data_IF_634124598351
#
_entry.id   IF_634124598351
#
_cell.length_a   1.000
_cell.length_b   1.000
_cell.length_c   1.000
_cell.angle_alpha   90.00
_cell.angle_beta   90.00
_cell.angle_gamma   90.00
#
_symmetry.space_group_name_H-M   'P 1'
#
loop_
_entity.id
_entity.type
_entity.pdbx_description
1 polymer ?
#
# COMPACT_ATOMS: atom_id res chain seq x y z
N UNK A 1 -11.76 16.20 19.76
CA UNK A 1 -10.60 17.16 19.72
C UNK A 1 -9.24 16.39 20.65
N UNK A 2 -8.53 15.51 19.68
CA UNK A 2 -6.99 15.48 20.03
C UNK A 2 -6.73 16.49 21.06
N UNK A 3 -6.17 17.39 21.07
CA UNK A 3 -5.38 18.53 22.08
C UNK A 3 -6.18 18.74 22.76
N UNK A 4 -7.62 18.73 23.19
CA UNK A 4 -8.14 18.42 24.57
C UNK A 4 -8.17 17.54 25.34
N UNK A 5 -8.24 15.85 24.16
CA UNK A 5 -7.64 14.64 25.19
C UNK A 5 -6.64 14.58 25.36
N UNK A 6 -5.55 14.82 25.41
CA UNK A 6 -4.22 14.47 25.72
C UNK A 6 -4.29 14.81 26.42
N UNK A 7 -3.67 13.74 28.00
CA UNK A 7 -3.47 14.64 29.13
C UNK A 7 -4.98 14.49 29.84
N UNK A 8 -5.91 14.64 29.73
CA UNK A 8 -7.32 14.58 30.22
C UNK A 8 -7.69 12.74 30.14
N UNK A 9 -7.11 11.82 30.10
CA UNK A 9 -7.92 10.58 29.92
C UNK A 9 -6.79 9.82 28.33
N UNK A 10 -6.51 10.61 27.67
CA UNK A 10 -5.77 9.88 26.61
C UNK A 10 -4.69 10.58 26.83
N UNK A 11 -3.58 9.18 26.17
CA UNK A 11 -2.13 9.46 26.31
C UNK A 11 -1.97 8.98 24.94
N UNK A 12 -0.52 9.56 24.20
CA UNK A 12 -0.37 9.19 23.03
C UNK A 12 1.28 9.04 23.22
N UNK A 13 1.35 7.75 22.57
CA UNK A 13 3.44 7.43 22.49
C UNK A 13 3.85 7.04 20.75
N UNK A 14 4.31 7.62 20.80
CA UNK A 14 5.33 7.58 19.63
C UNK A 14 5.85 6.02 19.37
N UNK A 15 5.72 5.50 18.34
CA UNK A 15 6.41 4.12 17.69
C UNK A 15 7.69 4.27 16.62
N UNK A 16 9.07 4.35 17.13
CA UNK A 16 9.63 4.37 16.21
C UNK A 16 9.65 3.17 15.01
N UNK A 17 9.39 3.77 13.82
CA UNK A 17 9.51 2.46 12.63
C UNK A 17 10.67 2.87 11.26
N UNK A 18 10.50 2.00 10.57
CA UNK A 18 11.40 2.38 9.53
C UNK A 18 11.28 3.50 8.75
N UNK A 19 10.10 3.66 8.32
CA UNK A 19 9.04 4.54 7.46
C UNK A 19 9.05 6.23 7.84
N UNK A 20 8.21 7.15 7.22
CA UNK A 20 8.47 8.29 7.44
C UNK A 20 6.58 8.71 8.32
N UNK A 21 5.82 7.54 8.76
CA UNK A 21 4.52 7.52 8.97
C UNK A 21 4.78 7.61 10.32
N UNK A 22 4.21 8.75 10.93
CA UNK A 22 4.30 8.59 12.63
C UNK A 22 2.62 7.49 12.77
N UNK A 23 3.63 6.82 13.72
CA UNK A 23 2.31 5.16 14.23
C UNK A 23 2.91 5.88 15.78
N UNK A 24 1.75 5.57 16.29
CA UNK A 24 1.25 5.80 17.32
C UNK A 24 0.73 4.69 18.49
N UNK A 25 1.30 4.58 19.91
CA UNK A 25 -0.05 3.61 20.48
C UNK A 25 -0.89 4.13 21.51
N UNK A 26 -1.92 4.28 21.49
CA UNK A 26 -3.14 5.47 22.05
C UNK A 26 -3.71 4.53 23.00
N UNK A 27 -3.61 5.06 23.89
CA UNK A 27 -3.98 4.83 25.16
C UNK A 27 -5.61 5.74 26.06
N UNK A 28 -6.26 4.53 26.33
CA UNK A 28 -7.39 5.85 26.77
C UNK A 28 -7.87 5.25 28.83
N UNK A 29 -7.76 5.96 29.37
CA UNK A 29 -8.02 5.75 31.01
C UNK A 29 -9.31 6.79 31.53
N UNK A 30 -10.80 6.57 31.74
CA UNK A 30 -11.40 7.28 31.81
C UNK A 30 -11.91 8.50 30.80
N UNK A 31 -11.22 8.35 29.67
CA UNK A 31 -11.50 9.88 28.93
C UNK A 31 -13.61 10.01 28.76
N UNK A 32 -13.48 11.29 28.89
CA UNK A 32 -14.99 11.78 29.47
C UNK A 32 -15.12 12.52 28.08
N UNK A 33 -16.30 11.88 27.00
CA UNK A 33 -16.49 12.83 25.47
C UNK A 33 -18.38 12.96 25.51
N UNK A 34 -18.74 13.99 25.64
CA UNK A 34 -19.73 14.77 24.97
C UNK A 34 -20.45 13.50 23.82
N UNK A 35 -21.97 13.22 24.65
CA UNK A 35 -22.90 12.63 24.01
C UNK A 35 -23.20 13.22 22.71
N UNK A 36 -23.09 14.14 22.37
CA UNK A 36 -23.74 14.62 20.43
C UNK A 36 -22.07 14.71 19.95
N UNK A 37 -20.88 14.19 20.58
CA UNK A 37 -20.09 13.43 19.57
C UNK A 37 -20.25 12.34 18.72
N UNK A 38 -21.12 11.47 19.52
CA UNK A 38 -21.40 10.26 19.08
C UNK A 38 -21.61 10.58 17.05
N UNK A 39 -20.77 9.30 16.38
CA UNK A 39 -21.47 9.61 15.07
C UNK A 39 -21.86 8.24 14.59
N UNK A 40 -23.23 8.59 14.28
CA UNK A 40 -24.37 7.68 14.28
C UNK A 40 -25.27 6.90 14.87
N UNK A 41 -25.20 5.79 15.52
CA UNK A 41 -25.97 4.83 15.90
C UNK A 41 -25.23 4.09 16.70
N UNK A 42 -25.62 4.02 18.52
CA UNK A 42 -24.86 3.20 19.01
C UNK A 42 -25.21 1.91 18.55
N UNK A 43 -23.76 1.21 18.90
CA UNK A 43 -23.76 -0.11 18.26
C UNK A 43 -24.02 -0.53 16.84
N UNK A 44 -23.43 0.22 15.84
CA UNK A 44 -23.35 0.34 14.65
C UNK A 44 -21.71 1.00 13.74
N UNK A 45 -21.05 1.41 14.94
CA UNK A 45 -19.82 2.06 14.55
C UNK A 45 -18.82 0.74 13.69
N UNK A 46 -18.91 -0.26 14.53
CA UNK A 46 -17.78 -1.81 13.02
C UNK A 46 -18.80 -1.18 11.78
N UNK A 47 -19.71 -1.22 11.13
CA UNK A 47 -20.43 -0.81 9.99
C UNK A 47 -20.26 0.29 9.96
N UNK A 48 -20.21 1.31 9.67
CA UNK A 48 -19.86 2.52 9.32
C UNK A 48 -18.21 2.44 9.36
N UNK A 49 -17.26 1.61 9.63
CA UNK A 49 -16.00 1.61 9.83
C UNK A 49 -16.12 1.24 8.46
N UNK A 50 -16.56 0.10 7.94
CA UNK A 50 -16.54 -0.89 7.09
C UNK A 50 -16.46 -0.14 5.55
N UNK A 51 -17.89 0.54 5.75
CA UNK A 51 -18.55 1.67 4.25
C UNK A 51 -17.18 2.43 3.82
N UNK A 52 -16.24 2.93 4.61
CA UNK A 52 -14.96 3.58 4.54
C UNK A 52 -13.26 2.83 4.00
N UNK A 53 -13.60 1.45 4.60
CA UNK A 53 -12.48 0.58 4.23
C UNK A 53 -12.61 0.16 2.65
N UNK A 54 -13.34 0.07 1.82
CA UNK A 54 -13.28 0.17 0.77
C UNK A 54 -12.47 1.04 -0.67
N UNK A 55 -13.36 2.41 -0.20
CA UNK A 55 -12.71 3.37 -0.84
C UNK A 55 -11.15 3.56 -0.18
N UNK A 56 -11.08 3.36 1.04
CA UNK A 56 -8.87 3.34 1.34
C UNK A 56 -8.51 2.17 0.48
N UNK A 57 -9.20 1.07 0.85
CA UNK A 57 -7.85 -0.05 0.28
C UNK A 57 -7.66 0.37 -1.34
N UNK A 58 -9.13 1.16 -2.39
CA UNK A 58 -8.75 1.54 -3.15
C UNK A 58 -7.30 2.83 -3.92
N UNK A 59 -6.97 3.22 -3.09
CA UNK A 59 -6.74 4.58 -2.29
C UNK A 59 -5.37 4.12 -2.54
N UNK A 60 -4.93 3.30 -1.80
CA UNK A 60 -3.73 2.33 -1.29
C UNK A 60 -3.27 2.06 -2.41
N UNK A 61 -4.27 1.29 -3.17
CA UNK A 61 -3.99 0.33 -4.41
C UNK A 61 -3.21 1.55 -5.62
N UNK A 62 -4.09 3.17 -5.36
CA UNK A 62 -3.38 4.05 -6.22
C UNK A 62 -2.75 4.57 -5.83
N UNK A 63 -1.41 4.33 -4.46
CA UNK A 63 -0.93 5.55 -3.85
C UNK A 63 0.32 3.24 -4.51
N UNK A 64 0.23 2.65 -4.26
CA UNK A 64 1.19 1.40 -4.54
C UNK A 64 1.78 1.44 -6.30
N UNK A 65 0.26 1.65 -6.73
CA UNK A 65 0.50 1.69 -8.25
C UNK A 65 1.45 3.24 -8.69
N UNK A 66 1.41 4.12 -7.98
CA UNK A 66 1.86 5.35 -8.38
C UNK A 66 3.80 4.98 -7.50
N UNK A 67 3.95 4.18 -6.73
CA UNK A 67 5.11 3.86 -5.92
C UNK A 67 5.47 2.92 -7.42
N UNK A 68 5.08 2.46 -7.70
CA UNK A 68 5.68 0.77 -8.73
C UNK A 68 6.20 2.11 -10.43
N UNK A 69 5.38 2.73 -10.52
CA UNK A 69 5.68 3.88 -11.76
C UNK A 69 7.51 4.26 -11.54
N UNK A 70 7.18 5.11 -10.16
CA UNK A 70 8.13 5.75 -9.48
C UNK A 70 9.38 4.71 -9.48
N UNK A 71 9.76 3.80 -9.32
CA UNK A 71 10.70 2.49 -9.51
C UNK A 71 11.41 2.15 -10.63
N UNK A 72 9.84 1.85 -11.84
CA UNK A 72 10.21 1.75 -12.97
C UNK A 72 10.90 2.46 -13.63
N UNK A 73 10.20 3.56 -13.64
CA UNK A 73 10.96 5.22 -14.20
C UNK A 73 12.44 4.90 -13.41
N UNK A 74 12.88 5.00 -12.65
CA UNK A 74 14.10 5.32 -12.04
C UNK A 74 15.16 4.15 -12.34
N UNK A 75 14.56 2.74 -12.38
CA UNK A 75 15.24 1.38 -12.70
C UNK A 75 15.38 1.95 -14.43
N UNK A 76 14.58 2.20 -15.31
CA UNK A 76 15.05 2.50 -16.82
C UNK A 76 15.51 4.07 -17.04
N UNK A 77 15.84 4.60 -16.25
CA UNK A 77 16.82 5.46 -16.49
C UNK A 77 18.23 5.41 -16.09
N UNK A 78 18.44 4.81 -14.52
CA UNK A 78 19.69 4.40 -14.26
C UNK A 78 20.48 2.98 -15.15
N UNK A 79 19.71 2.32 -16.20
CA UNK A 79 19.66 1.12 -16.44
C UNK A 79 19.89 1.78 -18.18
N UNK A 80 19.52 2.96 -18.68
CA UNK A 80 20.41 3.58 -19.99
C UNK A 80 21.56 4.63 -19.29
N UNK A 81 21.29 5.11 -18.52
CA UNK A 81 22.65 6.02 -17.94
C UNK A 81 24.15 5.20 -17.77
N UNK A 82 23.30 4.10 -17.01
CA UNK A 82 25.09 3.20 -16.47
C UNK A 82 25.69 2.67 -17.62
N UNK A 83 26.78 3.15 -17.74
CA UNK A 83 27.67 2.07 -18.58
C UNK A 83 29.01 1.00 -17.84
N UNK A 84 28.43 -0.23 -18.47
CA UNK A 84 29.85 -0.84 -17.80
C UNK A 84 29.91 -2.02 -19.05
N UNK A 85 31.15 -2.05 -19.31
CA UNK A 85 31.50 -2.98 -19.93
C UNK A 85 31.47 -2.13 -21.66
N UNK A 86 31.60 -0.85 -21.31
CA UNK A 86 31.54 -0.08 -22.63
C UNK A 86 29.84 -0.04 -23.35
N UNK A 87 28.81 -0.33 -22.44
CA UNK A 87 27.85 -0.28 -23.25
C UNK A 87 27.02 0.35 -21.87
N UNK A 88 25.37 0.80 -21.70
CA UNK A 88 24.49 0.67 -20.93
C UNK A 88 23.92 -0.73 -20.42
N UNK A 89 23.98 -0.73 -19.17
CA UNK A 89 23.66 -2.08 -18.67
C UNK A 89 22.25 -2.33 -18.97
N UNK A 90 21.27 -1.27 -19.42
CA UNK A 90 19.83 -1.09 -19.92
C UNK A 90 19.99 -2.83 -20.98
N UNK A 91 21.16 -3.16 -21.96
CA UNK A 91 21.13 -3.69 -23.12
C UNK A 91 21.41 -5.45 -22.83
N UNK A 92 21.14 -5.81 -21.52
CA UNK A 92 21.34 -6.80 -20.89
C UNK A 92 19.61 -7.17 -20.36
N UNK A 93 19.48 -8.33 -21.19
CA UNK A 93 18.14 -9.08 -20.79
C UNK A 93 18.02 -9.51 -19.30
N UNK A 94 18.62 -9.54 -18.67
CA UNK A 94 18.60 -9.44 -17.02
C UNK A 94 18.76 -8.22 -16.53
N UNK A 95 18.60 -7.59 -16.89
CA UNK A 95 17.69 -5.91 -16.58
C UNK A 95 16.91 -5.30 -17.35
N UNK A 96 16.52 -5.73 -18.30
CA UNK A 96 15.63 -5.43 -19.12
C UNK A 96 13.93 -6.18 -19.02
N UNK A 97 14.15 -7.43 -18.77
CA UNK A 97 13.11 -8.46 -18.33
C UNK A 97 12.40 -8.02 -17.13
N UNK A 98 13.03 -7.95 -16.05
CA UNK A 98 12.58 -7.81 -14.74
C UNK A 98 11.85 -6.46 -14.72
N UNK A 99 12.52 -5.50 -15.33
CA UNK A 99 11.76 -3.90 -15.47
C UNK A 99 10.38 -3.95 -16.12
N UNK A 100 10.75 -4.73 -17.45
CA UNK A 100 9.26 -5.00 -18.31
C UNK A 100 8.28 -5.61 -17.88
N UNK A 101 8.78 -6.91 -17.16
CA UNK A 101 7.35 -7.49 -16.62
C UNK A 101 6.60 -7.07 -15.29
N UNK A 102 7.69 -5.81 -14.31
CA UNK A 102 7.23 -5.04 -13.42
C UNK A 102 6.17 -4.48 -14.14
N UNK A 103 6.47 -3.93 -14.53
CA UNK A 103 5.74 -2.86 -15.86
C UNK A 103 4.54 -3.52 -15.91
N UNK A 104 4.66 -4.84 -16.53
CA UNK A 104 3.14 -5.54 -17.28
C UNK A 104 2.40 -5.74 -15.65
N UNK A 105 2.68 -6.36 -14.92
CA UNK A 105 1.62 -6.41 -13.27
C UNK A 105 1.72 -4.90 -13.19
N UNK A 106 2.02 -3.58 -12.97
CA UNK A 106 1.71 -2.83 -12.76
C UNK A 106 0.44 -2.24 -13.25
N UNK A 107 0.21 -2.55 -14.25
CA UNK A 107 -0.60 -2.15 -15.75
C UNK A 107 -1.70 -2.85 -15.49
N UNK A 108 -2.03 -4.30 -15.18
CA UNK A 108 -2.76 -5.75 -14.38
C UNK A 108 -3.29 -4.80 -13.61
N UNK A 109 -2.17 -4.38 -12.07
CA UNK A 109 -3.05 -4.30 -10.88
C UNK A 109 -3.71 -2.74 -11.26
N UNK A 110 -3.60 -2.23 -12.21
CA UNK A 110 -4.01 -0.35 -12.43
C UNK A 110 -5.10 -0.92 -13.01
N UNK A 111 -5.58 -1.60 -14.13
CA UNK A 111 -6.72 -2.04 -14.59
C UNK A 111 -8.07 -2.39 -13.31
N UNK A 112 -7.19 -3.33 -12.56
CA UNK A 112 -8.36 -3.52 -11.22
C UNK A 112 -8.52 -2.94 -10.12
N UNK A 113 -7.76 -1.84 -10.25
CA UNK A 113 -8.07 -0.77 -9.42
C UNK A 113 -8.94 0.41 -9.95
N UNK A 114 -8.58 0.35 -11.63
CA UNK A 114 -9.74 1.12 -11.77
C UNK A 114 -11.18 0.76 -11.92
N UNK A 115 -11.57 -0.78 -11.95
CA UNK A 115 -12.57 -1.13 -12.13
C UNK A 115 -13.18 -1.08 -10.81
N UNK A 116 -12.50 -1.28 -9.56
CA UNK A 116 -13.13 -1.00 -8.09
C UNK A 116 -13.53 0.39 -7.92
N UNK A 117 -12.94 1.56 -8.89
CA UNK A 117 -13.46 2.72 -8.88
C UNK A 117 -14.54 3.26 -9.74
N UNK A 118 -15.02 2.41 -10.57
CA UNK A 118 -16.17 2.51 -11.47
C UNK A 118 -17.49 1.63 -10.53
N UNK A 119 -16.96 0.83 -10.13
CA UNK A 119 -18.38 0.12 -9.11
C UNK A 119 -18.66 1.05 -7.98
N UNK A 120 -17.30 1.35 -7.32
CA UNK A 120 -17.83 2.29 -6.11
C UNK A 120 -18.62 4.12 -6.73
N UNK A 121 -17.81 4.20 -7.35
CA UNK A 121 -18.57 5.76 -8.58
C UNK A 121 -20.23 5.44 -8.59
N UNK A 122 -20.52 4.24 -9.04
CA UNK A 122 -21.31 3.73 -9.69
C UNK A 122 -22.68 3.71 -8.35
N UNK A 123 -21.73 3.54 -6.97
CA UNK A 123 -22.40 2.59 -5.80
C UNK A 123 -22.99 0.88 -5.58
N UNK A 124 -21.97 0.26 -6.34
CA UNK A 124 -21.98 -0.92 -6.71
C UNK A 124 -21.29 -1.69 -5.73
N UNK A 125 -22.05 -2.67 -5.06
CA UNK A 125 -20.78 -3.33 -4.22
C UNK A 125 -19.18 -3.25 -4.53
N UNK A 126 -18.40 -3.06 -4.47
CA UNK A 126 -17.04 -3.08 -4.46
C UNK A 126 -15.95 -3.53 -3.95
N UNK A 127 -15.90 -4.52 -2.79
CA UNK A 127 -15.59 -5.21 -1.46
C UNK A 127 -14.47 -6.00 -2.23
N UNK A 128 -14.98 -6.92 -3.28
CA UNK A 128 -13.78 -7.86 -3.84
C UNK A 128 -12.69 -7.11 -4.50
N UNK A 129 -13.34 -6.10 -5.77
CA UNK A 129 -12.02 -5.33 -6.49
C UNK A 129 -11.38 -4.67 -5.53
N UNK A 130 -11.80 -4.07 -4.56
CA UNK A 130 -10.60 -3.01 -4.06
C UNK A 130 -9.72 -4.25 -2.96
N UNK A 131 -10.33 -5.26 -2.62
CA UNK A 131 -9.53 -5.98 -1.89
C UNK A 131 -8.09 -6.87 -3.02
N UNK A 132 -8.76 -7.22 -4.29
CA UNK A 132 -7.96 -7.41 -5.22
C UNK A 132 -7.11 -6.50 -5.93
N UNK A 133 -7.49 -5.21 -5.87
CA UNK A 133 -7.02 -3.95 -6.36
C UNK A 133 -5.84 -3.78 -5.70
N UNK A 134 -6.01 -3.77 -3.90
CA UNK A 134 -4.57 -3.45 -2.85
C UNK A 134 -4.01 -4.78 -3.01
N UNK A 135 -4.12 -5.66 -3.07
CA UNK A 135 -3.59 -7.40 -3.05
C UNK A 135 -2.39 -6.75 -4.58
N UNK A 136 -2.82 -7.02 -5.47
CA UNK A 136 -1.93 -6.78 -6.99
C UNK A 136 -1.07 -5.53 -6.78
N UNK A 137 -1.92 -4.30 -6.55
CA UNK A 137 -0.51 -3.20 -6.60
C UNK A 137 0.47 -3.22 -5.55
N UNK A 138 -0.17 -3.61 -4.02
CA UNK A 138 0.76 -3.56 -3.43
C UNK A 138 1.97 -4.45 -3.47
N UNK A 139 1.75 -5.78 -4.40
CA UNK A 139 2.44 -6.99 -4.63
C UNK A 139 3.65 -6.20 -5.97
N UNK A 140 2.76 -5.67 -6.64
CA UNK A 140 3.63 -4.86 -8.18
C UNK A 140 4.21 -4.26 -7.84
N UNK A 141 3.83 -2.90 -6.52
CA UNK A 141 4.88 -1.81 -6.21
C UNK A 141 6.03 -2.77 -4.96
N UNK A 142 5.73 -3.92 -4.78
CA UNK A 142 6.55 -4.29 -3.88
C UNK A 142 7.78 -4.98 -4.73
N UNK A 143 7.66 -5.52 -6.07
CA UNK A 143 8.21 -6.00 -6.73
C UNK A 143 9.12 -5.53 -7.87
N UNK A 144 8.44 -3.63 -8.05
CA UNK A 144 9.07 -3.00 -8.77
C UNK A 144 10.07 -2.61 -7.95
N UNK A 145 10.20 -2.30 -6.67
CA UNK A 145 11.00 -1.64 -5.47
C UNK A 145 12.32 -2.60 -5.43
N UNK A 146 12.35 -4.38 -5.40
CA UNK A 146 13.10 -5.16 -5.38
C UNK A 146 13.80 -4.62 -6.90
N UNK A 147 13.44 -5.17 -7.59
CA UNK A 147 13.67 -4.83 -9.43
C UNK A 147 14.69 -3.43 -9.31
N UNK A 148 13.93 -2.31 -8.88
CA UNK A 148 14.63 -1.08 -8.91
C UNK A 148 15.95 -1.08 -7.95
N UNK A 149 15.67 -1.38 -6.90
CA UNK A 149 17.28 -1.48 -6.37
C UNK A 149 18.36 -2.29 -6.47
N UNK A 150 17.73 -3.68 -7.39
CA UNK A 150 18.72 -4.35 -8.00
C UNK A 150 19.39 -4.20 -9.24
N UNK A 151 18.63 -3.34 -9.93
CA UNK A 151 18.97 -2.40 -11.32
C UNK A 151 20.19 -1.44 -10.65
N UNK A 152 20.14 -0.49 -9.57
CA UNK A 152 21.01 -0.07 -8.65
C UNK A 152 22.08 -0.51 -8.31
N UNK A 153 21.90 -1.83 -7.71
CA UNK A 153 23.25 -2.92 -7.29
C UNK A 153 23.50 -1.87 -5.79
N UNK A 154 25.07 -1.77 -5.24
CA UNK A 154 25.52 -0.78 -4.41
C UNK A 154 24.55 0.77 -4.76
N UNK A 155 24.41 1.09 -5.38
CA UNK A 155 23.92 2.84 -5.94
C UNK A 155 22.33 2.69 -4.79
N UNK A 156 22.01 1.46 -5.36
CA UNK A 156 20.42 1.47 -4.51
C UNK A 156 20.80 1.71 -2.83
N UNK A 157 21.62 1.63 -2.27
CA UNK A 157 21.57 1.83 -0.79
C UNK A 157 21.64 3.27 -0.88
N UNK A 158 22.66 4.40 -1.80
CA UNK A 158 22.47 5.62 -1.32
C UNK A 158 22.08 6.42 -1.29
N UNK A 159 21.60 7.04 -0.49
CA UNK A 159 20.72 8.20 -0.20
C UNK A 159 20.30 9.24 -1.06
N UNK A 160 21.20 9.55 -1.65
CA UNK A 160 21.15 10.38 -3.02
C UNK A 160 20.45 9.79 -3.99
N UNK A 161 20.12 8.20 -4.36
CA UNK A 161 19.21 7.67 -5.35
C UNK A 161 17.66 7.74 -4.74
N UNK A 162 16.97 7.65 -3.26
CA UNK A 162 16.09 8.09 -3.23
C UNK A 162 15.54 6.71 -2.95
N UNK A 163 15.68 5.56 -3.84
CA UNK A 163 15.75 4.39 -4.06
C UNK A 163 15.67 3.58 -2.73
N UNK A 164 16.10 3.29 -1.42
CA UNK A 164 16.20 2.94 -0.48
C UNK A 164 15.51 3.40 0.62
N UNK A 165 15.42 4.80 0.91
CA UNK A 165 13.53 5.01 1.58
C UNK A 165 12.78 4.95 0.49
N UNK A 166 11.85 5.16 -0.41
CA UNK A 166 11.21 4.58 -0.98
C UNK A 166 10.97 3.07 -1.06
N UNK A 167 11.95 2.10 -0.84
CA UNK A 167 11.88 0.95 -0.61
C UNK A 167 11.54 0.41 0.42
N UNK A 168 12.22 1.54 1.37
CA UNK A 168 11.36 0.99 2.95
C UNK A 168 9.83 1.35 2.98
N UNK A 169 9.43 3.15 2.46
CA UNK A 169 7.97 3.06 2.12
C UNK A 169 7.31 2.09 1.85
N UNK A 170 7.66 2.08 0.61
CA UNK A 170 6.54 0.68 -0.18
C UNK A 170 6.37 -0.44 0.35
N UNK A 171 7.40 -1.05 1.59
CA UNK A 171 7.24 -2.13 2.34
C UNK A 171 5.93 -2.30 2.95
N UNK A 172 5.35 -0.77 3.79
CA UNK A 172 4.28 -0.93 4.35
C UNK A 172 2.98 -1.33 4.23
N UNK A 173 2.56 -1.26 2.47
CA UNK A 173 1.72 -1.74 1.46
C UNK A 173 1.00 -3.17 1.88
N UNK A 174 2.37 -3.83 2.03
CA UNK A 174 1.72 -5.28 2.34
C UNK A 174 1.15 -5.79 3.63
N UNK A 175 1.32 -4.55 4.98
CA UNK A 175 0.83 -4.57 5.59
C UNK A 175 -0.46 -3.99 5.99
N UNK A 176 -0.70 -3.11 5.75
CA UNK A 176 -1.40 -1.61 5.82
C UNK A 176 -2.32 -1.05 4.36
N UNK A 177 -3.40 -0.90 4.83
CA UNK A 177 -3.99 -0.80 5.87
C UNK A 177 -4.51 -2.18 6.84
N UNK A 178 -5.02 -3.48 5.23
CA UNK A 178 -5.19 -5.00 5.45
C UNK A 178 -3.94 -5.53 4.93
N UNK A 179 -3.77 -6.86 5.72
CA UNK A 179 -2.67 -7.63 5.62
C UNK A 179 -2.93 -8.61 4.34
N UNK A 180 -2.55 -8.81 3.37
CA UNK A 180 -2.98 -9.71 2.19
C UNK A 180 -2.80 -10.96 2.87
N UNK A 181 -3.11 -11.24 3.84
CA UNK A 181 -3.28 -12.89 4.63
C UNK A 181 -5.10 -12.90 4.57
N UNK A 182 -5.25 -11.96 5.28
CA UNK A 182 -6.78 -11.48 5.63
C UNK A 182 -7.82 -10.92 3.94
N UNK A 183 -6.76 -10.61 3.04
CA UNK A 183 -7.03 -10.28 1.40
C UNK A 183 -7.12 -11.87 1.28
N UNK A 184 -6.49 -12.66 1.29
CA UNK A 184 -6.37 -13.79 0.70
C UNK A 184 -7.83 -14.86 1.56
N UNK A 185 -7.99 -14.86 3.41
CA UNK A 185 -9.05 -15.01 3.47
C UNK A 185 -10.47 -14.68 3.40
N UNK A 186 -10.93 -13.20 2.93
CA UNK A 186 -12.34 -13.04 2.22
C UNK A 186 -12.07 -13.54 0.80
N UNK A 187 -11.27 -13.29 0.10
CA UNK A 187 -11.29 -13.92 -1.17
C UNK A 187 -11.65 -15.72 -1.51
N UNK A 188 -10.92 -16.10 -0.29
CA UNK A 188 -11.35 -17.79 -0.18
C UNK A 188 -12.54 -17.80 -0.04
N UNK A 189 -13.31 -17.39 1.22
CA UNK A 189 -14.45 -17.37 1.97
C UNK A 189 -15.78 -16.35 1.40
N UNK A 190 -15.01 -15.58 1.09
CA UNK A 190 -16.41 -14.97 0.27
C UNK A 190 -16.66 -14.95 -1.50
N UNK A 191 -15.86 -15.14 -2.11
CA UNK A 191 -15.93 -15.42 -3.13
C UNK A 191 -15.97 -17.01 -4.16
N UNK A 192 -14.95 -17.37 -3.62
CA UNK A 192 -15.12 -19.14 -3.75
C UNK A 192 -15.91 -20.05 -2.48
N UNK A 193 -16.46 -19.47 -2.03
CA UNK A 193 -17.17 -20.37 -1.32
C UNK A 193 -16.26 -21.11 -0.48
N UNK A 194 -14.86 -21.02 -0.02
CA UNK A 194 -14.62 -21.87 1.10
C UNK A 194 -14.45 -22.20 2.29
N UNK A 195 -14.58 -22.76 2.96
CA UNK A 195 -14.71 -23.01 4.75
C UNK A 195 -13.75 -21.98 5.24
N UNK A 196 -14.56 -20.97 6.62
CA UNK A 196 -13.82 -20.50 6.91
C UNK A 196 -12.94 -21.08 7.93
N UNK A 197 -11.20 -20.21 8.07
CA UNK A 197 -10.28 -21.01 8.06
C UNK A 197 -10.03 -20.51 10.00
N UNK A 198 -10.43 -19.35 10.28
CA UNK A 198 -10.28 -19.25 11.46
C UNK A 198 -11.89 -18.80 12.19
#
# INVERSE_FOLDING_TARGET
>A
DLHQAIGKGMEVRPIANMVNHETNEVFFDNLEIPAENLIGSEGQGFKYILDGLNAERTLIAAECIGDAYWFIDRARRYANDRVVFDRPIGMNQGIQFPIADSYIETEAANLMRFKACELFDHNEPCGAESNMAKYLAAKASWEAANVCMQTHGGFGFACEYDVERKFRETRLYQIAPISTNLIYSYVAEHLLGLPRSF
#
